data_IF_556655020916
#
_entry.id   IF_556655020916
#
_cell.length_a   1.000
_cell.length_b   1.000
_cell.length_c   1.000
_cell.angle_alpha   90.00
_cell.angle_beta   90.00
_cell.angle_gamma   90.00
#
_symmetry.space_group_name_H-M   'P 1'
#
loop_
_entity.id
_entity.type
_entity.pdbx_description
1 polymer ?
#
# COMPACT_ATOMS: atom_id res chain seq x y z
N UNK A 1 -6.16 -2.69 1.16
CA UNK A 1 -5.31 -3.19 2.04
C UNK A 1 -4.40 -3.98 0.26
N UNK A 2 -3.01 -3.56 0.78
CA UNK A 2 -2.05 -4.00 -0.44
C UNK A 2 -0.94 -4.98 0.10
N UNK A 3 -0.40 -5.79 -0.30
CA UNK A 3 0.68 -6.51 -0.31
C UNK A 3 1.90 -5.67 -0.55
N UNK A 4 3.29 -5.40 -0.05
CA UNK A 4 4.32 -5.29 -0.39
C UNK A 4 5.58 -5.84 -0.18
N UNK A 5 6.69 -5.72 -0.61
CA UNK A 5 8.16 -6.51 -0.13
C UNK A 5 9.24 -5.89 0.20
N UNK A 6 10.15 -6.54 1.69
CA UNK A 6 11.04 -6.38 2.32
C UNK A 6 12.08 -6.57 1.74
N UNK A 7 13.57 -6.04 1.69
CA UNK A 7 14.61 -6.74 1.83
C UNK A 7 15.71 -5.44 1.95
N UNK A 8 16.98 -5.65 3.16
CA UNK A 8 17.90 -4.92 3.55
C UNK A 8 19.27 -5.56 1.99
N UNK A 9 19.75 -4.34 1.85
CA UNK A 9 21.31 -4.67 1.95
C UNK A 9 22.13 -3.13 1.30
N UNK A 10 23.09 -3.01 2.59
CA UNK A 10 23.94 -2.16 2.30
C UNK A 10 24.64 -1.91 0.86
N UNK A 11 25.26 -1.01 0.79
CA UNK A 11 26.62 -0.15 0.16
C UNK A 11 26.75 0.74 -0.26
N UNK A 12 27.88 2.03 0.01
CA UNK A 12 28.71 3.27 -0.13
C UNK A 12 28.58 3.59 -1.83
N UNK A 13 28.26 4.79 -1.79
CA UNK A 13 29.17 6.11 -2.88
C UNK A 13 28.91 6.27 -3.94
N UNK A 14 28.34 7.40 -3.95
CA UNK A 14 28.59 8.66 -5.04
C UNK A 14 27.24 9.85 -4.32
N UNK A 15 28.07 10.68 -3.87
CA UNK A 15 27.28 11.46 -2.64
C UNK A 15 26.29 12.37 -3.30
N UNK A 16 25.62 12.83 -4.72
CA UNK A 16 24.72 13.31 -5.17
C UNK A 16 23.45 12.16 -5.72
N UNK A 17 23.90 11.43 -6.76
CA UNK A 17 23.33 10.29 -7.05
C UNK A 17 23.05 9.04 -6.26
N UNK A 18 23.36 8.63 -5.15
CA UNK A 18 23.25 7.42 -4.07
C UNK A 18 22.49 8.18 -2.98
N UNK A 19 22.35 9.34 -3.19
CA UNK A 19 21.22 10.05 -2.00
C UNK A 19 20.01 10.01 -2.92
N UNK A 20 20.26 10.23 -4.70
CA UNK A 20 18.25 10.43 -5.30
C UNK A 20 18.12 8.94 -5.20
N UNK A 21 18.77 8.03 -5.07
CA UNK A 21 18.49 6.42 -5.32
C UNK A 21 18.32 5.81 -3.92
N UNK A 22 18.68 6.69 -3.00
CA UNK A 22 17.95 6.30 -1.48
C UNK A 22 16.97 6.79 -1.00
N UNK A 23 16.88 7.99 -1.41
CA UNK A 23 15.75 8.68 -1.24
C UNK A 23 14.19 8.43 -2.16
N UNK A 24 14.11 7.78 -3.16
CA UNK A 24 13.93 7.20 -3.87
C UNK A 24 12.96 5.44 -3.41
N UNK A 25 14.10 5.11 -2.80
CA UNK A 25 13.99 3.65 -2.17
C UNK A 25 13.03 3.98 -1.06
N UNK A 26 13.34 4.83 -0.01
CA UNK A 26 12.88 5.01 1.39
C UNK A 26 11.87 5.38 1.28
N UNK A 27 11.05 6.47 0.02
CA UNK A 27 10.08 6.76 -0.19
C UNK A 27 8.97 5.64 -0.89
N UNK A 28 9.72 4.47 -1.55
CA UNK A 28 8.54 3.30 -1.73
C UNK A 28 8.31 2.03 -0.40
N UNK A 29 9.26 1.74 -0.01
CA UNK A 29 9.32 1.11 1.29
C UNK A 29 8.10 1.94 2.31
N UNK A 30 8.48 3.11 2.54
CA UNK A 30 7.26 3.90 3.46
C UNK A 30 6.28 4.07 2.62
N UNK A 31 5.76 3.83 1.13
CA UNK A 31 4.64 3.69 0.65
C UNK A 31 3.45 2.97 0.14
N UNK A 32 3.53 1.53 0.48
CA UNK A 32 2.93 0.62 0.11
C UNK A 32 1.78 0.60 -0.10
N UNK A 33 0.99 1.84 -0.05
CA UNK A 33 -0.25 1.88 -0.62
C UNK A 33 -0.56 3.60 -1.05
N UNK A 34 -1.48 3.99 -1.08
CA UNK A 34 -1.53 5.26 -2.00
C UNK A 34 -1.69 6.12 -0.41
N UNK A 35 -2.45 5.94 0.59
CA UNK A 35 -2.40 6.59 1.99
C UNK A 35 -1.00 6.98 2.38
N UNK A 36 -0.16 5.54 2.48
CA UNK A 36 1.14 6.10 2.89
C UNK A 36 1.98 6.70 1.58
N UNK A 37 1.71 6.33 0.93
CA UNK A 37 2.14 7.79 -0.18
C UNK A 37 2.26 9.21 0.20
N UNK A 38 0.64 9.32 0.16
CA UNK A 38 -0.15 10.88 0.56
C UNK A 38 0.52 11.22 1.77
N UNK A 39 0.72 10.56 3.07
CA UNK A 39 1.05 10.51 4.21
C UNK A 39 2.64 10.97 4.48
N UNK A 40 3.62 10.04 3.70
CA UNK A 40 4.70 10.18 3.34
C UNK A 40 5.25 11.94 2.57
N UNK A 41 4.22 11.85 1.60
CA UNK A 41 4.16 13.23 0.96
C UNK A 41 4.01 14.53 1.64
N UNK A 42 3.20 14.62 2.30
CA UNK A 42 2.06 15.42 3.49
C UNK A 42 3.15 15.71 4.27
N UNK A 43 4.33 14.86 4.93
CA UNK A 43 5.46 15.03 6.58
C UNK A 43 6.49 16.03 5.51
N UNK A 44 7.00 15.16 4.13
CA UNK A 44 7.66 16.28 3.26
C UNK A 44 7.57 17.42 3.36
N UNK A 45 6.36 17.90 2.73
CA UNK A 45 5.59 19.18 2.35
C UNK A 45 5.96 20.18 3.34
N UNK A 46 5.32 19.38 5.30
CA UNK A 46 5.48 19.93 6.08
C UNK A 46 6.70 20.81 6.81
N UNK A 47 7.67 19.33 6.18
CA UNK A 47 9.30 19.87 6.41
C UNK A 47 10.15 20.51 5.79
N UNK A 48 9.58 20.96 4.50
CA UNK A 48 9.86 22.20 3.54
C UNK A 48 9.08 22.99 3.89
N UNK A 49 8.36 23.53 4.77
CA UNK A 49 7.36 25.11 5.18
C UNK A 49 6.19 24.72 4.20
N UNK A 50 5.63 23.82 3.81
CA UNK A 50 3.87 24.20 3.75
C UNK A 50 3.08 23.46 4.57
N UNK A 51 1.67 25.00 4.30
CA UNK A 51 0.72 25.06 5.19
C UNK A 51 0.15 23.67 5.01
N UNK A 52 -0.32 22.62 5.55
CA UNK A 52 -1.43 21.76 5.83
C UNK A 52 -3.05 22.38 5.92
N UNK A 53 -3.40 22.39 4.48
CA UNK A 53 -4.79 23.06 4.68
C UNK A 53 -6.14 22.25 4.35
N UNK A 54 -5.70 20.89 4.85
CA UNK A 54 -6.44 19.54 4.46
C UNK A 54 -7.95 20.54 5.66
N UNK A 55 -7.96 20.23 6.34
CA UNK A 55 -9.30 20.74 7.46
C UNK A 55 -9.59 21.74 7.58
N UNK A 56 -8.80 22.69 6.36
CA UNK A 56 -9.20 24.34 6.44
C UNK A 56 -10.89 24.69 5.58
N UNK A 57 -11.41 25.09 6.28
CA UNK A 57 -12.90 25.94 5.34
C UNK A 57 -12.30 27.33 4.70
N UNK A 58 -11.18 27.42 5.15
CA UNK A 58 -10.89 28.33 4.17
C UNK A 58 -9.52 29.08 5.01
N UNK A 59 -8.18 29.03 4.86
CA UNK A 59 -7.14 29.61 5.37
C UNK A 59 -7.81 31.22 4.90
N UNK A 60 -7.77 32.19 6.45
CA UNK A 60 -7.43 33.08 5.84
C UNK A 60 -6.61 34.02 5.43
N UNK A 61 -6.44 34.89 4.22
CA UNK A 61 -5.71 34.99 3.19
C UNK A 61 -4.68 34.17 2.37
N UNK A 62 -3.91 34.91 1.88
CA UNK A 62 -3.36 34.05 0.64
C UNK A 62 -2.45 33.34 0.92
N UNK A 63 -2.26 31.98 1.35
CA UNK A 63 -0.90 31.34 1.27
C UNK A 63 -0.30 31.05 -0.13
N UNK A 64 1.36 31.66 0.74
CA UNK A 64 2.53 31.50 -0.61
C UNK A 64 2.67 30.02 -0.84
N UNK A 65 2.39 28.98 0.24
CA UNK A 65 2.80 27.33 -0.16
C UNK A 65 1.65 26.76 0.52
N UNK A 66 1.01 26.06 0.16
CA UNK A 66 0.27 24.84 0.76
C UNK A 66 0.16 23.71 0.11
N UNK A 67 -0.69 22.59 0.94
CA UNK A 67 -0.90 21.16 0.23
C UNK A 67 -2.54 21.27 1.10
N UNK A 68 -3.02 20.22 0.14
CA UNK A 68 -4.47 19.47 0.78
C UNK A 68 -4.32 18.34 0.07
N UNK A 69 -4.64 17.27 0.90
CA UNK A 69 -4.82 15.60 0.58
C UNK A 69 -6.11 15.18 1.16
N UNK A 70 -6.58 14.45 0.34
CA UNK A 70 -7.90 13.23 0.21
C UNK A 70 -7.87 11.97 0.22
N UNK A 71 -7.53 10.95 1.25
CA UNK A 71 -7.93 9.88 1.23
C UNK A 71 -6.09 9.40 0.42
N UNK A 72 -6.33 9.44 -0.75
CA UNK A 72 -5.09 8.55 -1.42
C UNK A 72 -4.33 9.90 -2.03
N UNK A 73 -5.48 11.25 -2.02
CA UNK A 73 -4.59 12.44 -3.09
C UNK A 73 -4.28 13.14 -2.69
N UNK A 74 -3.06 13.77 -3.02
CA UNK A 74 -2.47 14.89 -2.24
C UNK A 74 -2.32 16.35 -3.70
N UNK A 75 -2.56 17.44 -3.27
CA UNK A 75 -2.73 18.86 -4.16
C UNK A 75 -1.96 19.44 -3.71
N UNK A 76 -0.45 20.32 -4.07
CA UNK A 76 0.59 20.57 -3.32
C UNK A 76 0.64 22.14 -4.46
N UNK A 77 0.80 23.27 -3.76
CA UNK A 77 1.42 24.40 -4.49
C UNK A 77 2.42 25.33 -3.66
N UNK A 78 2.37 26.43 -4.71
CA UNK A 78 3.79 27.53 -4.66
C UNK A 78 3.15 28.40 -5.12
N UNK A 79 3.11 30.31 -4.64
CA UNK A 79 2.58 30.77 -5.46
C UNK A 79 3.82 31.43 -6.14
N UNK A 80 4.70 31.72 -7.15
CA UNK A 80 5.51 33.12 -7.73
C UNK A 80 5.91 34.49 -7.38
N UNK A 81 4.90 34.54 -7.29
CA UNK A 81 4.24 36.42 -7.25
C UNK A 81 2.52 36.00 -6.37
N UNK A 82 2.36 37.46 -5.76
CA UNK A 82 0.90 38.35 -5.43
C UNK A 82 -0.22 37.56 -6.74
N UNK A 83 0.30 38.12 -7.72
CA UNK A 83 -0.52 38.37 -8.97
C UNK A 83 -0.24 36.48 -9.73
N UNK A 84 -1.34 35.82 -9.71
CA UNK A 84 -1.38 34.62 -10.53
C UNK A 84 -2.08 35.00 -11.62
N UNK A 85 -1.09 34.86 -12.66
CA UNK A 85 -1.53 34.89 -13.92
C UNK A 85 -1.39 34.01 -14.88
N UNK A 86 -0.52 32.82 -14.84
CA UNK A 86 -0.02 31.55 -15.12
C UNK A 86 0.00 30.44 -14.13
N UNK A 87 -0.16 28.98 -14.44
CA UNK A 87 0.25 28.02 -13.54
C UNK A 87 1.21 26.84 -14.13
N UNK A 88 1.82 26.59 -13.84
CA UNK A 88 2.92 25.37 -14.16
C UNK A 88 2.20 24.22 -12.86
N UNK A 89 1.84 22.90 -14.28
CA UNK A 89 1.03 21.96 -13.53
C UNK A 89 1.86 20.66 -13.27
N UNK A 90 2.30 19.70 -12.57
CA UNK A 90 2.74 18.33 -12.72
C UNK A 90 1.64 17.24 -12.29
N UNK A 91 1.25 16.82 -13.12
CA UNK A 91 0.90 15.26 -12.68
C UNK A 91 1.48 14.26 -12.56
N UNK A 92 1.15 13.24 -11.71
CA UNK A 92 1.64 11.87 -11.25
C UNK A 92 0.55 11.26 -10.64
N UNK A 93 0.26 9.74 -10.82
CA UNK A 93 -0.77 9.14 -10.10
C UNK A 93 -0.06 8.29 -8.27
N UNK A 94 -0.88 8.16 -7.11
CA UNK A 94 -0.32 7.43 -6.39
C UNK A 94 -0.75 5.99 -6.13
N UNK A 95 -1.23 5.47 -7.08
CA UNK A 95 -1.95 4.02 -6.94
C UNK A 95 -0.91 3.16 -8.18
N UNK A 96 -0.93 1.61 -8.14
CA UNK A 96 -0.28 0.73 -8.48
C UNK A 96 -1.02 -0.50 -8.47
N UNK A 97 -1.08 -0.88 -9.83
CA UNK A 97 -1.38 -2.77 -9.94
C UNK A 97 -1.26 -3.34 -8.53
N UNK A 98 -2.20 -4.22 -8.24
CA UNK A 98 -1.94 -4.81 -7.01
C UNK A 98 -3.21 -5.81 -6.44
N UNK A 99 -3.03 -6.82 -5.91
CA UNK A 99 -3.75 -7.01 -4.61
C UNK A 99 -4.62 -6.68 -3.41
N UNK A 100 -6.05 -6.72 -3.99
CA UNK A 100 -6.62 -6.25 -2.36
C UNK A 100 -7.08 -7.12 -1.77
N UNK A 101 -7.01 -7.53 -0.27
CA UNK A 101 -7.89 -8.37 0.46
C UNK A 101 -9.30 -7.86 0.23
N UNK A 102 -10.02 -8.90 0.21
CA UNK A 102 -11.74 -8.55 0.24
C UNK A 102 -12.38 -8.38 1.67
N UNK A 103 -13.83 -7.68 1.60
CA UNK A 103 -14.24 -7.65 2.69
C UNK A 103 -14.54 -8.96 4.04
N UNK A 104 -14.81 -9.62 2.91
CA UNK A 104 -14.94 -11.28 3.86
C UNK A 104 -14.22 -11.63 3.03
N UNK A 105 -12.38 -12.08 3.76
CA UNK A 105 -11.16 -12.23 2.53
C UNK A 105 -11.04 -13.61 3.60
N UNK A 106 -11.43 -14.08 5.34
CA UNK A 106 -11.01 -15.80 5.74
C UNK A 106 -11.62 -16.57 4.67
N UNK A 107 -10.86 -17.80 4.54
CA UNK A 107 -11.18 -18.72 3.59
C UNK A 107 -10.29 -19.94 4.21
N UNK A 108 -10.39 -21.24 4.37
CA UNK A 108 -10.09 -22.50 4.91
C UNK A 108 -10.27 -24.03 4.31
N UNK A 109 -9.24 -24.32 3.85
CA UNK A 109 -9.23 -25.66 2.51
C UNK A 109 -7.99 -25.74 3.10
N UNK A 110 -8.03 -27.50 3.41
CA UNK A 110 -6.64 -28.53 3.16
C UNK A 110 -6.58 -28.54 4.91
N UNK A 111 -6.72 -28.16 5.57
CA UNK A 111 -5.70 -27.15 7.05
C UNK A 111 -4.94 -25.99 6.66
N UNK A 112 -5.63 -25.08 5.88
CA UNK A 112 -4.50 -23.98 5.59
C UNK A 112 -5.84 -23.02 5.69
N UNK A 113 -5.46 -21.51 6.21
CA UNK A 113 -6.19 -20.69 5.98
C UNK A 113 -5.30 -19.42 5.08
N UNK A 114 -6.80 -18.93 4.59
CA UNK A 114 -6.08 -18.38 3.15
C UNK A 114 -6.68 -16.83 3.22
N UNK A 115 -6.16 -16.07 2.81
CA UNK A 115 -6.78 -14.56 2.70
C UNK A 115 -7.71 -14.25 0.99
N UNK A 116 -8.54 -14.19 0.58
CA UNK A 116 -9.31 -13.93 -0.16
C UNK A 116 -9.00 -12.45 -0.97
N UNK A 117 -8.36 -12.51 -2.26
CA UNK A 117 -8.07 -10.84 -2.53
C UNK A 117 -8.82 -10.60 -4.14
N UNK A 118 -9.55 -9.29 -4.58
CA UNK A 118 -9.66 -8.80 -5.54
C UNK A 118 -8.66 -7.60 -6.34
N UNK A 119 -8.34 -8.27 -7.40
CA UNK A 119 -7.39 -8.15 -8.62
C UNK A 119 -7.56 -6.15 -8.67
N UNK A 120 -6.59 -5.10 -8.52
CA UNK A 120 -6.62 -3.64 -8.27
C UNK A 120 -5.93 -3.11 -10.11
N UNK A 121 -6.51 -2.68 -10.70
CA UNK A 121 -5.60 -2.43 -11.68
C UNK A 121 -5.26 -3.88 -12.83
N UNK A 122 -4.62 -3.89 -13.48
CA UNK A 122 -3.71 -4.45 -14.46
C UNK A 122 -2.67 -5.68 -14.33
N UNK A 123 -2.61 -5.94 -12.37
CA UNK A 123 -1.04 -6.33 -12.35
C UNK A 123 -0.44 -8.02 -13.14
N UNK A 124 1.04 -7.95 -13.46
CA UNK A 124 0.99 -9.30 -14.18
C UNK A 124 1.65 -10.08 -12.64
N UNK A 125 0.04 -11.14 -12.98
CA UNK A 125 -0.51 -11.86 -11.59
C UNK A 125 0.74 -12.88 -11.57
N UNK A 126 1.71 -13.72 -12.22
CA UNK A 126 3.00 -14.20 -11.98
C UNK A 126 3.93 -13.74 -11.41
N UNK A 127 3.81 -12.36 -11.50
CA UNK A 127 4.83 -11.77 -10.48
C UNK A 127 4.71 -12.06 -8.74
N UNK A 128 3.34 -12.05 -8.39
CA UNK A 128 2.86 -12.30 -7.56
C UNK A 128 3.09 -13.38 -6.70
N UNK A 129 3.14 -14.44 -7.58
CA UNK A 129 3.34 -15.60 -6.81
C UNK A 129 5.31 -15.94 -6.29
N UNK A 130 5.00 -16.78 -5.49
CA UNK A 130 6.24 -16.90 -4.47
C UNK A 130 7.06 -15.77 -4.08
N UNK A 131 6.03 -15.01 -3.38
CA UNK A 131 6.65 -13.44 -2.74
C UNK A 131 6.34 -13.76 -1.26
N UNK A 132 7.00 -13.19 -0.61
CA UNK A 132 7.32 -12.94 0.66
C UNK A 132 6.08 -11.77 0.56
N UNK A 133 5.14 -11.98 1.24
CA UNK A 133 4.19 -11.15 1.24
C UNK A 133 3.80 -9.98 2.39
N UNK A 134 3.85 -8.99 2.30
CA UNK A 134 3.45 -8.40 4.36
C UNK A 134 1.97 -7.66 3.44
N UNK A 135 1.47 -7.01 4.64
CA UNK A 135 0.07 -6.33 4.41
C UNK A 135 0.11 -5.32 5.14
N UNK A 136 -0.38 -4.03 3.87
CA UNK A 136 -0.42 -2.70 4.56
C UNK A 136 -2.05 -1.98 3.95
N UNK A 137 -2.21 -1.34 4.96
CA UNK A 137 -4.00 -0.73 4.89
C UNK A 137 -4.03 0.33 5.58
N UNK A 138 -5.44 0.63 5.60
CA UNK A 138 -6.02 1.34 6.36
C UNK A 138 -7.41 0.95 7.55
N UNK A 139 -7.56 1.19 8.28
CA UNK A 139 -9.10 1.05 8.91
C UNK A 139 -9.72 2.46 9.63
N UNK A 140 -10.99 2.10 8.85
CA UNK A 140 -11.92 3.55 9.36
C UNK A 140 -12.48 3.07 10.71
N UNK A 141 -12.41 4.02 11.87
CA UNK A 141 -13.42 3.56 12.82
C UNK A 141 -14.73 4.15 13.22
N UNK A 142 -15.61 3.66 14.23
CA UNK A 142 -16.66 4.20 14.12
C UNK A 142 -17.02 5.89 14.46
N UNK A 143 -15.84 6.20 14.61
CA UNK A 143 -15.76 7.91 15.05
C UNK A 143 -15.17 8.09 13.89
N UNK A 144 -15.02 7.76 12.69
CA UNK A 144 -14.86 8.25 11.38
C UNK A 144 -13.45 8.31 11.15
N UNK A 145 -12.55 8.27 12.59
CA UNK A 145 -11.18 8.57 12.28
C UNK A 145 -10.26 7.08 11.85
N UNK A 146 -9.48 7.46 11.10
CA UNK A 146 -8.82 6.67 9.77
C UNK A 146 -7.21 6.22 10.45
N UNK A 147 -7.08 4.96 11.25
CA UNK A 147 -5.84 4.55 11.20
C UNK A 147 -4.69 3.33 9.99
N UNK A 148 -4.02 3.97 9.42
CA UNK A 148 -3.28 3.42 8.74
C UNK A 148 -2.13 1.88 9.37
N UNK A 149 -1.85 0.86 8.67
CA UNK A 149 -1.33 -0.55 9.28
C UNK A 149 -0.49 -0.78 8.54
N UNK A 150 0.65 -1.02 8.73
CA UNK A 150 1.65 -2.02 7.78
C UNK A 150 2.62 -3.17 8.88
N UNK A 151 2.20 -4.50 8.00
CA UNK A 151 3.04 -4.97 8.89
C UNK A 151 4.65 -5.17 8.57
N UNK A 152 5.36 -5.25 9.73
CA UNK A 152 6.80 -4.89 9.06
C UNK A 152 7.63 -6.24 9.19
N UNK A 153 7.20 -7.51 8.77
CA UNK A 153 7.62 -8.34 8.04
C UNK A 153 6.66 -9.46 7.41
N UNK A 154 6.88 -9.97 5.88
CA UNK A 154 5.86 -10.90 5.52
C UNK A 154 4.84 -11.98 6.15
N UNK A 155 3.93 -12.14 6.09
CA UNK A 155 2.68 -12.50 6.77
C UNK A 155 1.48 -13.80 5.50
N UNK A 156 2.12 -12.94 4.48
CA UNK A 156 1.14 -14.49 3.48
C UNK A 156 1.70 -15.02 2.19
N UNK A 157 1.55 -15.95 1.48
CA UNK A 157 2.25 -16.12 0.43
C UNK A 157 1.53 -17.06 -0.39
N UNK A 158 1.26 -16.20 -2.15
CA UNK A 158 0.71 -17.10 -3.22
C UNK A 158 1.51 -18.12 -3.25
N UNK A 159 1.39 -19.36 -3.75
CA UNK A 159 2.31 -20.19 -3.87
C UNK A 159 1.83 -20.71 -5.30
N UNK A 160 3.08 -20.95 -6.09
CA UNK A 160 2.70 -21.83 -7.21
C UNK A 160 2.80 -23.09 -7.68
N UNK A 161 1.75 -23.67 -8.32
CA UNK A 161 1.67 -25.30 -8.13
C UNK A 161 3.46 -25.99 -8.71
N UNK A 162 3.38 -26.50 -8.00
CA UNK A 162 4.95 -27.56 -8.40
C UNK A 162 4.50 -28.00 -9.61
N UNK A 163 5.58 -28.26 -10.78
CA UNK A 163 5.45 -28.10 -12.11
C UNK A 163 5.53 -29.97 -12.25
N UNK A 164 5.61 -30.75 -11.67
CA UNK A 164 5.65 -31.70 -11.47
C UNK A 164 4.11 -32.41 -11.46
N UNK A 165 3.61 -31.49 -11.35
CA UNK A 165 1.96 -31.67 -11.00
C UNK A 165 0.99 -30.63 -12.14
N UNK A 166 2.02 -30.14 -13.00
CA UNK A 166 1.51 -29.54 -14.53
C UNK A 166 2.80 -29.20 -15.72
N UNK A 167 2.62 -30.36 -16.14
CA UNK A 167 3.79 -30.50 -16.78
C UNK A 167 4.14 -30.36 -18.16
N UNK A 168 2.67 -29.30 -18.37
CA UNK A 168 2.78 -29.01 -20.06
C UNK A 168 2.65 -27.33 -19.52
N UNK A 169 2.97 -26.71 -18.14
CA UNK A 169 3.24 -25.53 -17.88
C UNK A 169 4.15 -24.74 -19.07
N UNK A 170 5.55 -25.19 -19.36
CA UNK A 170 6.47 -24.08 -20.00
C UNK A 170 5.65 -24.27 -21.92
N UNK A 171 5.08 -25.38 -21.66
CA UNK A 171 4.29 -25.37 -23.53
C UNK A 171 2.99 -24.53 -23.77
N UNK A 172 1.97 -24.47 -22.64
CA UNK A 172 0.88 -23.62 -22.50
C UNK A 172 0.83 -22.24 -22.35
N UNK A 173 2.62 -21.93 -21.50
CA UNK A 173 2.16 -20.76 -20.65
C UNK A 173 1.47 -20.72 -19.14
N UNK A 174 1.68 -19.79 -17.89
CA UNK A 174 1.25 -19.79 -17.22
C UNK A 174 -0.44 -19.45 -16.80
N UNK A 175 -1.31 -20.13 -16.92
CA UNK A 175 -2.55 -19.36 -16.88
C UNK A 175 -3.18 -19.66 -15.20
N UNK A 176 -3.71 -18.13 -14.51
CA UNK A 176 -3.89 -18.40 -13.36
C UNK A 176 -5.84 -17.95 -13.34
N UNK A 177 -6.49 -19.00 -12.50
CA UNK A 177 -7.70 -18.31 -12.33
C UNK A 177 -7.47 -17.19 -11.44
N UNK A 178 -7.78 -16.52 -11.72
CA UNK A 178 -8.14 -14.82 -11.21
C UNK A 178 -8.50 -15.22 -9.27
N UNK A 179 -9.83 -16.18 -9.45
CA UNK A 179 -10.59 -16.29 -7.97
C UNK A 179 -9.88 -17.22 -6.97
N UNK A 180 -9.13 -18.13 -7.51
CA UNK A 180 -9.20 -19.47 -7.08
C UNK A 180 -7.55 -19.74 -6.75
N UNK A 181 -6.73 -19.13 -7.66
CA UNK A 181 -5.21 -19.49 -7.65
C UNK A 181 -4.32 -18.33 -6.90
N UNK A 182 -5.39 -17.13 -6.45
CA UNK A 182 -4.72 -15.63 -5.91
C UNK A 182 -4.66 -16.07 -4.32
N UNK A 183 -5.58 -16.88 -3.70
CA UNK A 183 -5.57 -16.82 -2.53
C UNK A 183 -4.22 -16.78 -1.63
N UNK A 184 -4.16 -16.15 -0.42
CA UNK A 184 -2.30 -15.97 0.00
C UNK A 184 -3.13 -16.98 1.25
N UNK A 185 -2.03 -17.86 1.17
CA UNK A 185 -1.92 -18.45 2.59
C UNK A 185 -1.11 -17.77 3.54
N UNK A 186 -1.76 -17.63 4.44
CA UNK A 186 -1.27 -17.09 6.00
C UNK A 186 -1.34 -17.48 7.05
N UNK A 187 -1.61 -18.43 7.29
CA UNK A 187 -1.71 -19.59 8.84
C UNK A 187 -2.27 -20.74 8.44
N UNK A 188 -2.15 -21.77 9.37
CA UNK A 188 -2.13 -23.54 9.35
C UNK A 188 -3.16 -23.59 10.64
N UNK A 189 -4.01 -24.89 10.41
CA UNK A 189 -4.67 -25.14 11.94
C UNK A 189 -5.51 -24.74 11.83
N UNK A 190 -6.70 -25.64 13.12
CA UNK A 190 -8.21 -25.88 13.14
C UNK A 190 -8.59 -24.64 13.48
N UNK A 191 -7.75 -23.75 14.44
CA UNK A 191 -8.38 -22.32 14.74
C UNK A 191 -8.45 -21.43 13.37
N UNK A 192 -9.35 -20.65 13.13
CA UNK A 192 -9.39 -20.07 12.26
C UNK A 192 -9.20 -18.53 12.64
N UNK A 193 -7.88 -18.35 12.30
CA UNK A 193 -7.29 -16.87 12.35
C UNK A 193 -8.70 -15.57 12.11
N UNK A 194 -9.34 -14.88 12.37
CA UNK A 194 -10.02 -13.92 12.21
C UNK A 194 -9.46 -12.52 11.52
N UNK A 195 -9.35 -12.00 10.36
CA UNK A 195 -8.44 -11.17 9.59
C UNK A 195 -9.05 -9.82 10.13
N UNK A 196 -9.82 -9.53 10.70
CA UNK A 196 -10.56 -8.07 11.36
C UNK A 196 -10.44 -7.96 12.92
N UNK A 197 -10.20 -9.40 13.52
CA UNK A 197 -9.16 -9.19 15.02
C UNK A 197 -7.68 -9.05 14.51
N UNK A 198 -7.43 -9.88 14.19
CA UNK A 198 -5.95 -9.44 13.72
C UNK A 198 -5.25 -8.00 12.66
N UNK A 199 -6.13 -7.12 12.15
CA UNK A 199 -5.91 -5.46 11.93
C UNK A 199 -6.18 -5.26 13.22
N UNK A 200 -7.29 -5.31 13.95
CA UNK A 200 -7.92 -4.33 15.12
C UNK A 200 -6.13 -4.53 16.26
N UNK A 201 -5.92 -5.62 16.24
CA UNK A 201 -4.31 -5.81 16.78
C UNK A 201 -3.31 -5.24 16.87
N UNK A 202 -3.73 -4.63 14.94
CA UNK A 202 -2.07 -4.44 14.80
C UNK A 202 -2.33 -2.64 14.45
N UNK A 203 -3.69 -1.86 15.15
CA UNK A 203 -3.86 -0.72 15.25
C UNK A 203 -4.41 -0.19 16.52
N UNK A 204 -3.76 -1.29 17.53
CA UNK A 204 -4.15 -1.55 19.37
C UNK A 204 -6.12 -0.48 19.46
N UNK A 205 -6.93 -1.43 18.78
CA UNK A 205 -8.34 -1.18 19.09
C UNK A 205 -8.70 -2.75 18.75
N UNK A 206 -10.34 -2.30 19.14
CA UNK A 206 -11.24 -3.99 19.32
C UNK A 206 -11.56 -3.84 17.95
N UNK A 207 -11.87 -5.09 17.44
CA UNK A 207 -12.71 -5.29 16.30
C UNK A 207 -14.10 -4.61 16.16
N UNK A 208 -14.80 -4.72 17.08
CA UNK A 208 -16.29 -3.79 17.21
C UNK A 208 -15.70 -2.24 17.10
N UNK A 209 -14.87 -1.65 17.01
CA UNK A 209 -14.45 -0.40 16.78
C UNK A 209 -14.03 0.17 15.23
N UNK A 210 -13.91 -1.12 14.40
CA UNK A 210 -13.70 -0.64 12.83
C UNK A 210 -15.22 -0.86 12.81
#
# INVERSE_FOLDING_TARGET
MYFFRTRNFAFENSAVTTNLISQVRNQLDASPTPRHLVEFVAKQLSAAGFTDCTDTNSPGGYLSSGFIKRSGSIVAWRLGSEKIEKFRIIGAHTDSPCLKIKPHPNESRFGWQTLQVEIYGSPLLNSWLDRDLGVAGHAVLRDGSVKLFCTATPIARISQLAIHLDRELNERGLILDKQLHLSAAWATGEKSLDFLQWVASQIDVKPEQI
#
